data_IF_009101601724
#
_entry.id   IF_009101601724
#
_cell.length_a   1.000
_cell.length_b   1.000
_cell.length_c   1.000
_cell.angle_alpha   90.00
_cell.angle_beta   90.00
_cell.angle_gamma   90.00
#
_symmetry.space_group_name_H-M   'P 1'
#
loop_
_entity.id
_entity.type
_entity.pdbx_description
1 polymer ?
#
# COMPACT_ATOMS: atom_id res chain seq x y z
N UNK A 1 22.09 18.30 15.89
CA UNK A 1 20.81 18.64 14.62
C UNK A 1 19.72 18.08 14.76
N UNK A 2 18.57 18.36 14.72
CA UNK A 2 17.61 17.73 15.08
C UNK A 2 17.42 16.99 13.03
N UNK A 3 17.04 16.12 13.06
CA UNK A 3 16.77 15.08 12.11
C UNK A 3 15.68 14.60 12.01
N UNK A 4 14.23 14.77 13.43
CA UNK A 4 13.63 14.13 13.21
C UNK A 4 12.68 14.71 12.25
N UNK A 5 12.60 15.77 11.96
CA UNK A 5 12.04 16.46 10.90
C UNK A 5 12.38 16.19 9.85
N UNK A 6 13.37 15.71 9.28
CA UNK A 6 13.99 14.62 7.69
C UNK A 6 13.60 13.52 7.26
N UNK A 7 13.18 12.70 8.65
CA UNK A 7 13.57 11.62 9.11
C UNK A 7 11.17 11.47 8.25
N UNK A 8 11.12 12.45 9.12
CA UNK A 8 9.39 12.58 8.78
C UNK A 8 9.21 13.04 7.23
N UNK A 9 9.59 13.63 6.79
CA UNK A 9 9.85 14.57 5.60
C UNK A 9 10.05 12.69 4.71
N UNK A 10 10.66 12.21 4.67
CA UNK A 10 11.15 11.35 4.10
C UNK A 10 10.09 9.58 4.03
N UNK A 11 9.90 9.77 4.89
CA UNK A 11 8.51 8.58 5.04
C UNK A 11 7.20 9.02 4.70
N UNK A 12 7.31 10.23 4.87
CA UNK A 12 5.75 11.23 4.10
C UNK A 12 5.60 11.36 2.92
N UNK A 13 6.78 11.21 2.19
CA UNK A 13 7.43 11.13 0.93
C UNK A 13 7.15 10.02 0.55
N UNK A 14 7.52 8.68 1.24
CA UNK A 14 7.94 7.18 0.66
C UNK A 14 5.84 7.05 0.45
N UNK A 15 5.11 7.09 1.72
CA UNK A 15 3.63 6.89 2.01
C UNK A 15 3.04 7.91 0.60
N UNK A 16 3.24 8.83 0.76
CA UNK A 16 2.51 9.61 -0.44
C UNK A 16 2.59 9.11 -1.87
N UNK A 17 4.60 8.74 -2.34
CA UNK A 17 4.51 8.57 -3.58
C UNK A 17 4.29 6.65 -3.71
N UNK A 18 3.75 5.89 -2.23
CA UNK A 18 3.26 4.67 -2.94
C UNK A 18 1.90 5.01 -3.20
N UNK A 19 1.14 6.06 -2.09
CA UNK A 19 -0.42 5.96 -2.40
C UNK A 19 -0.67 7.08 -4.28
N UNK A 20 0.10 7.49 -4.51
CA UNK A 20 0.18 8.07 -5.88
C UNK A 20 0.27 7.23 -6.91
N UNK A 21 1.22 5.99 -6.94
CA UNK A 21 1.57 4.81 -7.75
C UNK A 21 0.16 3.68 -7.79
N UNK A 22 -0.47 3.69 -6.48
CA UNK A 22 -1.34 3.02 -6.70
C UNK A 22 -2.92 3.66 -7.39
N UNK A 23 -2.94 4.57 -6.90
CA UNK A 23 -3.95 5.81 -7.44
C UNK A 23 -3.76 5.71 -9.04
N UNK A 24 -2.54 5.81 -9.38
CA UNK A 24 -2.28 5.76 -11.08
C UNK A 24 -2.05 4.36 -11.83
N UNK A 25 -2.08 3.19 -11.25
CA UNK A 25 -2.49 2.11 -11.81
C UNK A 25 -3.53 1.41 -11.80
N UNK A 26 -4.73 1.66 -10.32
CA UNK A 26 -5.49 1.35 -10.43
C UNK A 26 -6.77 2.21 -10.79
N UNK A 27 -6.61 3.46 -11.07
CA UNK A 27 -7.28 4.85 -11.46
C UNK A 27 -8.17 5.38 -10.03
N UNK A 28 -8.73 4.74 -9.03
CA UNK A 28 -9.33 4.32 -8.07
C UNK A 28 -8.16 5.07 -6.68
N UNK A 29 -8.61 5.71 -5.80
CA UNK A 29 -8.22 5.78 -4.67
C UNK A 29 -8.91 4.82 -3.69
N UNK A 30 -8.49 3.56 -3.77
CA UNK A 30 -8.79 2.21 -2.81
C UNK A 30 -8.21 1.87 -1.76
N UNK A 31 -8.88 2.39 -0.39
CA UNK A 31 -7.71 2.62 1.24
C UNK A 31 -8.48 1.29 1.25
N UNK A 32 -7.87 1.07 2.43
CA UNK A 32 -7.94 -0.49 3.27
C UNK A 32 -9.41 -1.06 3.07
N UNK A 33 -10.13 0.20 3.60
CA UNK A 33 -11.62 -0.17 3.64
C UNK A 33 -12.10 -0.60 2.12
N UNK A 34 -11.65 -0.09 1.06
CA UNK A 34 -12.04 -0.30 -0.30
C UNK A 34 -11.82 -1.59 -0.69
N UNK A 35 -11.05 -2.13 -0.19
CA UNK A 35 -9.91 -3.46 -0.24
C UNK A 35 -11.14 -4.57 0.05
N UNK A 36 -11.37 -4.37 1.77
CA UNK A 36 -12.04 -5.36 2.21
C UNK A 36 -13.71 -5.56 1.69
N UNK A 37 -14.37 -3.95 1.50
CA UNK A 37 -15.62 -3.48 0.94
C UNK A 37 -15.52 -3.84 -0.38
N UNK A 38 -15.21 -4.12 -1.37
CA UNK A 38 -15.09 -5.02 -2.72
C UNK A 38 -14.72 -5.94 -2.81
N UNK A 39 -14.39 -6.07 -1.68
CA UNK A 39 -13.90 -8.53 -1.96
C UNK A 39 -15.19 -9.04 -1.35
N UNK A 40 -16.04 -8.25 -0.70
CA UNK A 40 -17.45 -8.21 0.13
C UNK A 40 -18.60 -8.39 -0.82
N UNK A 41 -18.67 -6.90 -2.05
CA UNK A 41 -19.27 -6.68 -2.22
C UNK A 41 -19.38 -7.68 -3.76
N UNK A 42 -18.21 -8.68 -4.43
CA UNK A 42 -18.63 -9.32 -5.44
C UNK A 42 -18.32 -8.93 -6.78
N UNK A 43 -18.17 -7.42 -6.83
CA UNK A 43 -19.33 -7.12 -8.17
C UNK A 43 -17.80 -7.16 -9.36
N UNK A 44 -16.91 -6.71 -8.67
CA UNK A 44 -15.27 -6.89 -9.72
C UNK A 44 -14.02 -7.71 -9.51
N UNK A 45 -14.81 -8.95 -10.17
CA UNK A 45 -13.53 -10.13 -10.03
C UNK A 45 -11.98 -9.62 -11.01
N UNK A 46 -12.57 -8.70 -12.06
CA UNK A 46 -11.72 -8.58 -13.08
C UNK A 46 -10.71 -7.57 -12.03
N UNK A 47 -10.90 -6.71 -10.97
CA UNK A 47 -10.03 -6.14 -10.14
C UNK A 47 -9.81 -7.29 -8.77
N UNK A 48 -9.96 -8.08 -8.87
CA UNK A 48 -9.60 -9.20 -7.66
C UNK A 48 -8.22 -9.16 -7.82
N UNK A 49 -7.62 -9.40 -8.23
CA UNK A 49 -6.02 -9.79 -8.87
C UNK A 49 -4.99 -8.60 -8.61
N UNK A 50 -5.43 -7.73 -8.49
CA UNK A 50 -4.76 -6.42 -8.11
C UNK A 50 -4.55 -6.03 -7.11
N UNK A 51 -5.79 -6.35 -6.14
CA UNK A 51 -6.08 -6.45 -4.98
C UNK A 51 -5.40 -7.49 -4.26
N UNK A 52 -5.37 -8.43 -4.49
CA UNK A 52 -4.62 -10.12 -4.35
C UNK A 52 -3.22 -9.42 -4.03
N UNK A 53 -2.32 -8.86 -5.33
CA UNK A 53 -0.91 -8.52 -5.63
C UNK A 53 -0.63 -7.27 -4.39
N UNK A 54 -1.67 -6.15 -4.13
CA UNK A 54 -1.65 -5.46 -3.33
C UNK A 54 -1.54 -5.65 -1.85
N UNK A 55 -2.31 -7.31 -1.12
CA UNK A 55 -2.21 -7.49 -0.47
C UNK A 55 -1.08 -8.25 -0.22
N UNK A 56 -0.56 -9.12 -1.10
CA UNK A 56 0.73 -9.42 -1.18
C UNK A 56 1.97 -9.02 -0.59
N UNK A 57 2.03 -7.30 -1.60
CA UNK A 57 2.25 -6.80 -1.38
C UNK A 57 2.90 -6.18 -0.04
N UNK A 58 1.47 -6.18 1.10
CA UNK A 58 1.35 -5.58 1.80
C UNK A 58 1.86 -6.30 3.11
N UNK A 59 1.90 -7.51 3.21
CA UNK A 59 2.23 -8.24 3.82
C UNK A 59 4.01 -8.49 3.66
N UNK A 60 4.71 -9.17 2.30
CA UNK A 60 5.62 -9.33 2.17
C UNK A 60 6.57 -7.91 2.24
N UNK A 61 5.99 -6.81 2.56
CA UNK A 61 6.73 -5.35 2.54
C UNK A 61 7.21 -5.69 3.91
N UNK A 62 6.58 -5.60 5.50
CA UNK A 62 7.13 -5.48 6.65
C UNK A 62 7.89 -7.27 6.81
N UNK A 63 7.88 -7.93 5.99
CA UNK A 63 8.06 -9.33 6.28
C UNK A 63 9.72 -9.33 5.90
N UNK A 64 10.09 -9.14 4.45
CA UNK A 64 11.03 -9.03 3.98
C UNK A 64 12.40 -7.84 4.68
N UNK A 65 11.39 -6.51 5.68
CA UNK A 65 12.31 -5.33 6.71
C UNK A 65 12.47 -6.78 7.68
N UNK A 66 11.67 -7.01 8.33
CA UNK A 66 12.04 -7.82 9.95
C UNK A 66 12.92 -8.97 8.83
N UNK A 67 13.07 -9.70 8.26
CA UNK A 67 14.07 -10.37 7.73
C UNK A 67 15.39 -9.94 7.46
N UNK A 68 15.45 -8.97 6.86
CA UNK A 68 16.51 -8.32 7.38
C UNK A 68 16.86 -7.60 8.25
N UNK A 69 16.30 -7.14 9.17
CA UNK A 69 16.68 -6.75 10.43
C UNK A 69 17.01 -7.61 11.64
N UNK A 70 16.52 -9.25 10.86
CA UNK A 70 17.30 -10.03 11.78
C UNK A 70 18.59 -10.70 11.58
#
# INVERSE_FOLDING_TARGET
>A
METDWIMGLVGGLMIGLAASLYLLGNGRIMGASGIIGGLVDKSEWSSAADRIVFLIGLILAPSIYILFLI
#
